data_IF_364445390264
#
_entry.id   IF_364445390264
#
_cell.length_a   1.000
_cell.length_b   1.000
_cell.length_c   1.000
_cell.angle_alpha   90.00
_cell.angle_beta   90.00
_cell.angle_gamma   90.00
#
_symmetry.space_group_name_H-M   'P 1'
#
loop_
_entity.id
_entity.type
_entity.pdbx_description
1 polymer ?
#
# COMPACT_ATOMS: atom_id res chain seq x y z
N UNK A 1 6.52 -8.48 -23.87
CA UNK A 1 5.42 -7.88 -23.01
C UNK A 1 5.66 -7.21 -21.69
N UNK A 2 4.28 -6.47 -21.67
CA UNK A 2 4.81 -5.51 -20.37
C UNK A 2 5.34 -5.96 -18.72
N UNK A 3 4.96 -7.02 -18.61
CA UNK A 3 5.41 -7.97 -17.22
C UNK A 3 7.03 -8.09 -18.30
N UNK A 4 7.56 -8.51 -18.86
CA UNK A 4 8.57 -8.80 -19.33
C UNK A 4 9.73 -6.97 -18.83
N UNK A 5 9.00 -5.85 -19.65
CA UNK A 5 9.56 -4.26 -19.42
C UNK A 5 9.85 -4.37 -17.75
N UNK A 6 8.46 -4.86 -17.15
CA UNK A 6 8.92 -4.40 -15.40
C UNK A 6 10.22 -5.23 -15.37
N UNK A 7 10.23 -6.36 -15.45
CA UNK A 7 11.10 -7.11 -15.33
C UNK A 7 12.63 -6.99 -15.47
N UNK A 8 12.61 -5.85 -17.27
CA UNK A 8 13.93 -5.90 -17.61
C UNK A 8 14.00 -4.22 -16.56
N UNK A 9 13.12 -4.10 -15.38
CA UNK A 9 13.31 -2.80 -14.72
C UNK A 9 13.53 -1.22 -16.05
N UNK A 10 12.61 -1.26 -17.33
CA UNK A 10 12.17 -0.36 -17.82
C UNK A 10 11.10 0.18 -16.93
N UNK A 11 10.16 -0.17 -16.64
CA UNK A 11 8.88 0.22 -15.47
C UNK A 11 9.10 0.28 -14.29
N UNK A 12 9.46 1.25 -13.64
CA UNK A 12 9.38 1.26 -12.04
C UNK A 12 7.62 1.18 -11.74
N UNK A 13 7.16 0.08 -11.47
CA UNK A 13 5.33 -0.02 -11.49
C UNK A 13 5.77 0.14 -9.44
N UNK A 14 7.24 0.16 -9.03
CA UNK A 14 6.85 0.05 -7.45
C UNK A 14 7.02 1.24 -6.99
N UNK A 15 7.25 2.07 -7.95
CA UNK A 15 6.89 3.69 -7.29
C UNK A 15 5.60 4.31 -7.75
N UNK A 16 5.04 3.23 -8.09
CA UNK A 16 3.54 4.00 -8.15
C UNK A 16 2.70 3.36 -6.75
N UNK A 17 2.92 2.92 -5.84
CA UNK A 17 2.82 2.33 -4.83
C UNK A 17 2.86 3.26 -3.48
N UNK A 18 1.56 3.82 -3.21
CA UNK A 18 1.66 4.74 -2.34
C UNK A 18 1.49 4.43 -0.57
N UNK A 19 1.31 3.31 -0.78
CA UNK A 19 0.85 3.14 0.58
C UNK A 19 0.84 0.99 0.53
N UNK A 20 1.33 0.21 1.80
CA UNK A 20 0.75 -0.63 1.65
C UNK A 20 0.35 -0.95 3.33
N UNK A 21 -1.16 -1.75 3.12
CA UNK A 21 -1.81 -1.94 4.20
C UNK A 21 -2.12 -2.84 4.55
N UNK A 22 -3.00 -3.68 5.64
CA UNK A 22 -3.33 -4.72 6.40
C UNK A 22 -4.85 -5.41 5.42
N UNK A 23 -5.46 -6.27 5.64
CA UNK A 23 -6.53 -6.85 4.99
C UNK A 23 -7.29 -5.77 6.10
N UNK A 24 -7.26 -5.63 7.58
CA UNK A 24 -8.29 -4.81 8.36
C UNK A 24 -8.18 -3.20 7.73
N UNK A 25 -7.49 -2.71 6.97
CA UNK A 25 -7.71 -1.46 6.95
C UNK A 25 -8.25 -1.05 5.28
N UNK A 26 -8.13 -2.12 5.08
CA UNK A 26 -9.07 -1.21 3.10
C UNK A 26 -10.07 -0.47 3.34
N UNK A 27 -11.08 -0.73 3.91
CA UNK A 27 -12.31 0.27 3.73
C UNK A 27 -11.38 1.80 4.12
N UNK A 28 -10.72 1.82 4.81
CA UNK A 28 -9.59 3.18 5.12
C UNK A 28 -9.10 3.73 4.13
N UNK A 29 -8.36 2.68 3.35
CA UNK A 29 -7.67 3.27 1.88
C UNK A 29 -8.83 3.51 0.70
N UNK A 30 -9.93 2.88 1.08
CA UNK A 30 -10.69 3.30 0.12
C UNK A 30 -10.99 4.95 0.26
N UNK A 31 -11.19 5.31 1.57
CA UNK A 31 -11.64 7.01 1.79
C UNK A 31 -10.76 7.53 1.73
N UNK A 32 -9.44 7.12 1.78
CA UNK A 32 -8.13 7.60 1.53
C UNK A 32 -7.73 8.10 -0.31
N UNK A 33 -8.24 7.18 -1.13
CA UNK A 33 -8.68 6.55 -2.26
C UNK A 33 -9.49 7.90 -3.16
N UNK A 34 -10.61 8.41 -2.38
CA UNK A 34 -11.41 8.81 -2.67
C UNK A 34 -11.33 10.05 -2.48
N UNK A 35 -10.52 10.80 -1.41
CA UNK A 35 -9.62 11.75 -0.51
C UNK A 35 -8.71 12.31 -1.88
N UNK A 36 -7.94 11.44 -2.82
CA UNK A 36 -7.20 11.34 -3.46
C UNK A 36 -5.72 11.58 -2.76
N UNK A 37 -5.45 11.31 -1.49
CA UNK A 37 -4.30 11.56 -1.13
C UNK A 37 -3.21 9.84 -1.00
N UNK A 38 -3.88 9.06 -1.85
CA UNK A 38 -3.28 8.11 -2.35
C UNK A 38 -3.57 7.40 -3.75
N UNK A 39 -2.14 7.19 -4.31
CA UNK A 39 -2.38 6.50 -5.76
C UNK A 39 -2.59 5.32 -5.97
N UNK A 40 -1.96 4.41 -4.96
CA UNK A 40 -2.22 2.84 -4.81
C UNK A 40 -2.00 2.54 -3.83
N UNK A 41 -2.99 1.41 -3.39
CA UNK A 41 -2.69 1.02 -1.80
C UNK A 41 -1.98 -0.45 -2.63
N UNK A 42 -1.65 -1.26 -1.29
CA UNK A 42 -1.42 -2.53 -1.87
C UNK A 42 -1.81 -3.36 -0.61
N UNK A 43 -2.42 -4.61 -0.49
CA UNK A 43 -2.91 -5.18 0.57
C UNK A 43 -2.00 -6.34 0.54
N UNK A 44 -0.99 -6.44 2.21
CA UNK A 44 0.03 -7.35 2.18
C UNK A 44 -0.94 -8.62 3.00
N UNK A 45 -0.68 -9.49 2.27
CA UNK A 45 -1.85 -11.15 2.92
C UNK A 45 -0.03 -11.64 3.53
N UNK A 46 -0.35 -12.29 5.18
CA UNK A 46 0.96 -13.29 5.44
C UNK A 46 0.93 -14.41 5.25
N UNK A 47 1.67 -14.97 4.55
CA UNK A 47 2.22 -16.88 3.79
C UNK A 47 1.82 -17.19 5.34
N UNK A 48 0.58 -18.03 5.82
CA UNK A 48 0.16 -18.71 6.79
C UNK A 48 -0.79 -18.38 6.90
N UNK A 49 -1.42 -19.78 6.96
CA UNK A 49 -3.01 -19.85 7.22
C UNK A 49 -3.79 -19.55 8.28
N UNK A 50 -5.09 -18.74 7.80
CA UNK A 50 -6.18 -19.22 8.14
C UNK A 50 -6.48 -18.26 9.46
N UNK A 51 -6.70 -17.19 9.59
CA UNK A 51 -7.38 -16.90 11.11
C UNK A 51 -7.60 -15.05 11.75
N UNK A 52 -8.39 -14.51 12.01
CA UNK A 52 -8.10 -13.22 12.29
C UNK A 52 -7.75 -12.98 13.73
N UNK A 53 -5.55 -13.08 13.31
CA UNK A 53 -5.46 -11.73 14.69
C UNK A 53 -5.55 -10.53 15.03
N UNK A 54 -6.53 -10.02 15.55
CA UNK A 54 -7.36 -8.99 15.96
C UNK A 54 -5.74 -7.95 16.43
N UNK A 55 -6.03 -6.70 15.83
CA UNK A 55 -5.47 -5.49 16.08
C UNK A 55 -4.39 -5.53 17.53
N UNK A 56 -3.20 -5.92 17.05
CA UNK A 56 -2.47 -5.04 18.60
C UNK A 56 -1.46 -4.22 17.94
N UNK A 57 -1.50 -2.58 18.42
CA UNK A 57 -0.86 -1.74 18.39
C UNK A 57 0.13 -1.40 17.13
N UNK A 58 -0.48 -0.21 16.36
CA UNK A 58 -0.15 0.81 16.14
C UNK A 58 1.34 0.96 16.72
N UNK A 59 2.05 1.01 15.36
CA UNK A 59 3.35 2.25 14.87
C UNK A 59 3.81 1.83 13.37
N UNK A 60 2.83 2.98 12.69
CA UNK A 60 3.94 3.32 11.54
C UNK A 60 3.64 4.76 11.22
N UNK A 61 3.91 6.23 12.12
CA UNK A 61 3.39 7.12 12.30
C UNK A 61 3.91 7.25 10.65
N UNK A 62 2.22 7.87 9.88
CA UNK A 62 1.82 8.76 8.81
C UNK A 62 3.34 9.65 8.93
N UNK A 63 4.39 9.24 8.20
CA UNK A 63 4.92 10.41 7.74
C UNK A 63 4.58 11.25 7.11
N UNK A 64 4.71 12.83 7.80
CA UNK A 64 4.08 14.20 6.55
C UNK A 64 4.62 13.97 5.85
N UNK A 65 3.28 14.11 4.65
CA UNK A 65 3.64 14.33 3.40
C UNK A 65 3.86 16.15 3.08
N UNK A 66 5.15 16.43 3.85
CA UNK A 66 5.45 17.73 4.17
C UNK A 66 7.13 17.87 2.77
N UNK A 67 6.66 19.31 1.78
CA UNK A 67 7.39 19.87 1.32
C UNK A 67 8.70 18.54 0.11
N UNK A 68 8.28 19.12 -1.21
CA UNK A 68 8.78 19.52 -2.33
C UNK A 68 7.40 20.30 -3.41
N UNK A 69 8.33 21.77 -3.10
CA UNK A 69 7.78 22.84 -3.70
C UNK A 69 6.46 23.71 -3.93
#
# INVERSE_FOLDING_TARGET
MLVDQYRLGRLDLDGFVSERIGLGDVEEAFAKMKAGTVLRSVVEIPRGGTGPEESDAVDAAAAPAGAAR
#
